data_IF_577410308979
#
_entry.id   IF_577410308979
#
_cell.length_a   1.000
_cell.length_b   1.000
_cell.length_c   1.000
_cell.angle_alpha   90.00
_cell.angle_beta   90.00
_cell.angle_gamma   90.00
#
_symmetry.space_group_name_H-M   'P 1'
#
loop_
_entity.id
_entity.type
_entity.pdbx_description
1 polymer ?
#
# COMPACT_ATOMS: atom_id res chain seq x y z
N UNK A 1 13.33 -18.47 17.51
CA UNK A 1 14.10 -18.75 15.96
C UNK A 1 14.11 -16.89 15.40
N UNK A 2 14.56 -17.36 14.64
CA UNK A 2 15.12 -16.16 13.95
C UNK A 2 14.41 -16.18 12.07
N UNK A 3 14.26 -14.96 12.00
CA UNK A 3 13.39 -15.13 10.67
C UNK A 3 14.48 -13.86 9.47
N UNK A 4 14.93 -14.24 8.54
CA UNK A 4 15.98 -13.54 7.94
C UNK A 4 15.07 -13.30 6.09
N UNK A 5 14.95 -12.17 5.78
CA UNK A 5 14.42 -12.36 4.75
C UNK A 5 15.56 -11.56 3.44
N UNK A 6 15.65 -12.06 2.25
CA UNK A 6 16.79 -11.22 1.59
C UNK A 6 16.01 -10.61 0.55
N UNK A 7 15.62 -9.70 0.57
CA UNK A 7 14.53 -8.72 -0.05
C UNK A 7 14.81 -8.44 -1.65
N UNK A 8 15.66 -9.14 -1.91
CA UNK A 8 16.36 -8.51 -3.75
C UNK A 8 15.91 -9.77 -4.11
N UNK A 9 16.04 -11.15 -2.97
CA UNK A 9 15.69 -12.06 -3.83
C UNK A 9 14.05 -12.32 -3.83
N UNK A 10 13.23 -11.92 -2.97
CA UNK A 10 11.57 -11.82 -2.66
C UNK A 10 11.40 -11.02 -3.51
N UNK A 11 11.99 -9.75 -4.18
CA UNK A 11 11.86 -8.76 -5.16
C UNK A 11 11.45 -9.61 -6.34
N UNK A 12 12.84 -10.18 -6.31
CA UNK A 12 12.76 -10.77 -8.17
C UNK A 12 11.94 -12.19 -8.43
N UNK A 13 11.36 -12.01 -7.46
CA UNK A 13 10.49 -13.42 -7.65
C UNK A 13 8.94 -12.60 -8.22
N UNK A 14 9.07 -11.35 -8.20
CA UNK A 14 7.49 -10.56 -8.42
C UNK A 14 7.59 -10.18 -9.73
N UNK A 15 6.70 -9.80 -10.74
CA UNK A 15 6.46 -9.60 -11.50
C UNK A 15 5.63 -8.04 -11.34
N UNK A 16 5.85 -6.89 -12.22
CA UNK A 16 4.96 -5.48 -11.90
C UNK A 16 3.68 -5.59 -12.92
N UNK A 17 2.88 -5.39 -12.06
CA UNK A 17 1.35 -5.47 -12.23
C UNK A 17 0.93 -4.20 -12.65
N UNK A 18 0.62 -4.63 -14.12
CA UNK A 18 0.16 -3.41 -14.94
C UNK A 18 -1.42 -3.07 -14.81
N UNK A 19 -1.70 -1.51 -15.46
CA UNK A 19 -2.85 -1.40 -15.48
C UNK A 19 -3.93 -1.40 -13.81
N UNK A 20 -3.14 -1.70 -12.71
CA UNK A 20 -3.60 -1.65 -11.44
C UNK A 20 -4.66 -0.72 -11.41
N UNK A 21 -5.86 -1.34 -10.82
CA UNK A 21 -6.79 0.32 -10.60
C UNK A 21 -7.64 -0.07 -9.31
N UNK A 22 -8.50 0.63 -8.45
CA UNK A 22 -8.46 0.48 -7.23
C UNK A 22 -9.84 -0.33 -7.02
N UNK A 23 -9.84 -1.28 -8.15
CA UNK A 23 -10.83 -2.35 -8.23
C UNK A 23 -10.19 -3.70 -8.64
N UNK A 24 -9.11 -4.15 -8.86
CA UNK A 24 -7.80 -4.67 -8.92
C UNK A 24 -8.57 -5.77 -7.95
N UNK A 25 -8.44 -7.05 -8.01
CA UNK A 25 -9.14 -8.23 -7.44
C UNK A 25 -7.62 -8.23 -6.52
N UNK A 26 -7.70 -9.31 -5.89
CA UNK A 26 -6.94 -9.91 -5.17
C UNK A 26 -6.06 -11.57 -5.92
N UNK A 27 -7.07 -12.28 -6.83
CA UNK A 27 -6.81 -12.66 -7.76
C UNK A 27 -5.72 -12.30 -9.08
N UNK A 28 -6.09 -10.90 -9.35
CA UNK A 28 -5.38 -10.39 -10.46
C UNK A 28 -3.93 -10.03 -9.84
N UNK A 29 -4.09 -9.72 -8.62
CA UNK A 29 -2.30 -9.62 -8.15
C UNK A 29 -1.41 -10.63 -8.05
N UNK A 30 -2.14 -11.78 -8.01
CA UNK A 30 -1.22 -13.00 -7.78
C UNK A 30 0.09 -12.98 -8.31
N UNK A 31 0.97 -12.89 -8.04
CA UNK A 31 2.71 -12.93 -8.80
C UNK A 31 3.37 -11.77 -8.62
N UNK A 32 2.27 -10.69 -8.61
CA UNK A 32 2.74 -8.99 -8.26
C UNK A 32 2.93 -8.57 -6.73
N UNK A 33 2.24 -9.17 -5.89
CA UNK A 33 2.50 -9.20 -4.22
C UNK A 33 2.89 -10.65 -3.21
N UNK A 34 3.29 -10.49 -2.50
CA UNK A 34 3.57 -11.50 -1.29
C UNK A 34 3.98 -11.37 0.44
N UNK A 35 3.13 -12.09 0.84
CA UNK A 35 3.41 -12.05 2.04
C UNK A 35 4.44 -12.33 2.57
N UNK A 36 5.44 -11.72 3.33
CA UNK A 36 6.82 -12.20 3.32
C UNK A 36 7.07 -12.35 5.09
N UNK A 37 6.37 -11.77 5.60
CA UNK A 37 6.73 -12.67 7.14
C UNK A 37 5.21 -11.78 8.25
N UNK A 38 5.13 -12.22 9.35
CA UNK A 38 4.67 -11.53 10.28
C UNK A 38 5.58 -10.90 10.79
N UNK A 39 5.30 -9.75 11.40
CA UNK A 39 5.74 -8.58 12.53
C UNK A 39 4.51 -8.22 13.35
N UNK A 40 5.18 -8.31 14.65
CA UNK A 40 4.12 -7.51 15.68
C UNK A 40 2.46 -8.19 15.58
N UNK A 41 1.96 -7.15 15.63
CA UNK A 41 0.37 -7.27 15.03
C UNK A 41 0.19 -7.12 13.60
N UNK A 42 1.02 -7.36 12.62
CA UNK A 42 0.48 -7.24 11.46
C UNK A 42 1.89 -8.38 10.74
N UNK A 43 1.87 -7.56 9.46
CA UNK A 43 2.83 -8.00 8.12
C UNK A 43 3.65 -7.48 7.25
N UNK A 44 4.47 -7.64 6.83
CA UNK A 44 5.19 -7.64 6.24
C UNK A 44 5.15 -7.85 4.48
N UNK A 45 4.87 -6.78 3.63
CA UNK A 45 4.04 -7.19 2.36
C UNK A 45 5.25 -6.63 1.32
N UNK A 46 5.59 -7.39 0.06
CA UNK A 46 6.70 -6.85 -0.70
C UNK A 46 5.33 -7.09 -2.51
N UNK A 47 5.44 -5.40 -3.11
CA UNK A 47 4.56 -5.64 -4.18
C UNK A 47 5.71 -4.63 -5.76
N UNK A 48 4.83 -5.12 -6.38
CA UNK A 48 5.22 -4.32 -7.82
C UNK A 48 4.31 -3.81 -8.39
N UNK A 49 3.89 -3.02 -8.91
CA UNK A 49 2.62 -2.53 -9.49
C UNK A 49 2.57 -1.09 -10.34
N UNK A 50 2.02 -0.66 -11.24
CA UNK A 50 1.39 0.12 -12.22
C UNK A 50 0.59 0.70 -11.79
N UNK A 51 0.16 1.72 -11.92
CA UNK A 51 -1.59 2.33 -11.54
C UNK A 51 -2.08 3.18 -10.59
N UNK A 52 -3.13 2.41 -9.63
CA UNK A 52 -3.59 3.36 -8.96
C UNK A 52 -4.20 2.45 -7.99
N UNK A 53 -4.09 2.10 -6.58
CA UNK A 53 -4.56 1.46 -5.77
C UNK A 53 -6.24 2.04 -5.45
N UNK A 54 -6.53 0.87 -4.43
CA UNK A 54 -7.38 1.76 -3.54
C UNK A 54 -7.54 2.44 -2.28
N UNK A 55 -8.08 2.87 -2.08
CA UNK A 55 -8.10 3.80 -0.88
C UNK A 55 -8.38 2.87 0.65
N UNK A 56 -7.12 2.83 1.36
CA UNK A 56 -7.64 2.14 2.61
C UNK A 56 -6.65 2.73 3.74
N UNK A 57 -7.12 2.27 4.95
CA UNK A 57 -6.75 2.61 6.35
C UNK A 57 -6.63 1.48 6.83
N UNK A 58 -5.66 1.33 8.25
CA UNK A 58 -5.95 0.51 8.96
C UNK A 58 -5.75 1.26 10.61
N UNK A 59 -6.82 0.36 11.38
CA UNK A 59 -7.51 0.95 12.30
C UNK A 59 -7.01 0.73 13.76
N UNK A 60 -5.56 -0.14 13.21
CA UNK A 60 -5.10 -1.03 14.76
C UNK A 60 -3.82 -0.45 14.55
N UNK A 61 -3.28 0.63 13.88
CA UNK A 61 -2.01 1.14 14.17
C UNK A 61 -1.51 1.71 12.76
N UNK A 62 -0.19 2.17 12.99
CA UNK A 62 0.18 2.87 11.65
C UNK A 62 1.25 1.84 10.67
N UNK A 63 1.10 2.16 9.20
CA UNK A 63 1.51 1.59 8.40
C UNK A 63 2.69 2.59 8.17
N UNK A 64 3.78 1.26 8.17
CA UNK A 64 5.27 1.79 7.38
C UNK A 64 5.60 1.39 5.97
N UNK A 65 5.48 2.28 5.16
CA UNK A 65 6.20 2.25 3.34
C UNK A 65 7.22 2.24 2.97
N UNK A 66 7.68 1.68 2.55
CA UNK A 66 9.19 2.03 2.16
C UNK A 66 8.84 1.93 0.48
N UNK A 67 9.53 2.59 -0.17
CA UNK A 67 9.85 2.90 -1.90
C UNK A 67 11.22 2.33 -2.09
N UNK A 68 10.80 1.22 -2.48
CA UNK A 68 12.22 0.17 -2.40
C UNK A 68 12.74 1.22 -3.96
N UNK A 69 11.55 1.22 -5.28
CA UNK A 69 12.17 1.45 -6.38
C UNK A 69 11.06 2.01 -6.88
N UNK A 70 11.09 3.40 -7.33
CA UNK A 70 10.52 4.12 -8.51
C UNK A 70 9.63 5.44 -8.24
N UNK A 71 8.50 5.98 -8.22
CA UNK A 71 8.18 7.12 -7.91
C UNK A 71 6.08 6.72 -7.46
N UNK A 72 5.45 7.93 -6.75
CA UNK A 72 4.39 7.75 -6.97
C UNK A 72 3.93 8.95 -6.15
N UNK A 73 2.45 9.56 -6.21
CA UNK A 73 2.09 10.37 -5.17
C UNK A 73 1.03 9.49 -4.19
N UNK A 74 1.85 9.69 -2.84
CA UNK A 74 0.82 9.71 -1.93
C UNK A 74 -0.37 10.44 -1.67
N UNK A 75 -1.74 10.27 -1.65
CA UNK A 75 -2.98 10.32 -1.45
C UNK A 75 -3.16 10.49 0.20
N UNK A 76 -3.33 11.10 1.18
CA UNK A 76 -3.55 10.96 2.66
C UNK A 76 -4.90 11.82 3.16
N UNK A 77 -5.09 11.91 3.95
CA UNK A 77 -6.83 11.82 4.88
C UNK A 77 -6.39 12.03 5.90
N UNK A 78 -6.05 13.14 7.09
CA UNK A 78 -5.54 12.87 7.98
C UNK A 78 -6.97 13.97 8.97
N UNK A 79 -8.15 13.13 9.69
CA UNK A 79 -8.81 14.17 10.58
C UNK A 79 -9.75 14.78 9.39
N UNK A 80 -10.32 16.11 9.86
CA UNK A 80 -11.02 16.87 9.37
C UNK A 80 -10.44 17.98 8.12
N UNK A 81 -9.20 17.47 7.57
CA UNK A 81 -8.30 18.38 7.25
C UNK A 81 -8.86 17.99 5.69
N UNK A 82 -8.56 18.67 4.77
CA UNK A 82 -8.21 18.36 3.11
C UNK A 82 -7.35 17.08 2.53
N UNK A 83 -7.57 16.04 1.48
CA UNK A 83 -7.10 15.42 1.20
C UNK A 83 -5.76 16.34 0.69
N UNK A 84 -4.76 16.08 1.28
CA UNK A 84 -3.34 16.26 0.56
C UNK A 84 -2.30 14.91 -0.25
N UNK A 85 -1.91 15.22 -1.05
CA UNK A 85 -1.25 14.89 -2.34
C UNK A 85 0.43 15.05 -2.27
N UNK A 86 1.21 13.97 -1.71
CA UNK A 86 2.35 14.58 -1.32
C UNK A 86 3.37 13.04 -2.05
N UNK A 87 4.16 13.68 -3.36
CA UNK A 87 5.10 12.84 -4.04
C UNK A 87 6.30 12.28 -3.10
N UNK A 88 6.17 11.05 -3.15
CA UNK A 88 7.32 10.12 -2.96
C UNK A 88 8.09 9.17 -3.88
N UNK A 89 9.12 8.72 -3.66
CA UNK A 89 10.58 8.05 -4.89
C UNK A 89 11.20 7.42 -4.50
N UNK A 90 11.88 6.21 -4.62
CA UNK A 90 12.87 5.27 -3.93
C UNK A 90 14.14 6.15 -3.14
N UNK A 91 13.73 4.91 -2.17
CA UNK A 91 14.55 5.17 -0.69
C UNK A 91 13.76 6.43 0.49
N UNK A 92 12.60 6.82 0.19
CA UNK A 92 11.59 7.09 1.02
C UNK A 92 10.90 6.51 1.97
N UNK A 93 10.61 6.66 3.08
CA UNK A 93 9.65 5.90 3.77
C UNK A 93 8.88 7.27 4.56
N UNK A 94 7.08 6.46 4.41
CA UNK A 94 6.46 7.03 4.68
C UNK A 94 5.52 6.30 6.19
N UNK A 95 5.84 6.80 7.12
CA UNK A 95 4.77 6.60 8.30
C UNK A 95 3.15 6.71 8.10
N UNK A 96 2.55 6.54 7.46
CA UNK A 96 0.97 6.06 7.86
C UNK A 96 0.08 6.21 8.73
N UNK A 97 -0.22 7.41 9.30
CA UNK A 97 -0.65 7.01 11.18
C UNK A 97 -2.17 6.45 11.11
N UNK A 98 -2.40 5.77 12.29
CA UNK A 98 -3.03 4.83 12.27
C UNK A 98 -4.53 5.88 12.50
N UNK A 99 -5.60 4.73 11.28
CA UNK A 99 -6.95 5.47 10.76
C UNK A 99 -6.97 6.22 9.74
N UNK A 100 -5.72 6.52 8.97
CA UNK A 100 -5.69 7.71 8.11
C UNK A 100 -6.10 6.95 6.82
N UNK A 101 -7.14 7.22 6.02
CA UNK A 101 -7.37 6.94 4.88
C UNK A 101 -6.22 7.75 3.40
N UNK A 102 -5.90 6.57 3.16
CA UNK A 102 -4.33 6.77 2.05
C UNK A 102 -4.53 6.10 0.60
N UNK A 103 -3.94 6.65 -0.12
CA UNK A 103 -3.75 6.00 -1.35
C UNK A 103 -2.52 6.43 -2.11
N UNK A 104 -1.91 5.57 -2.67
CA UNK A 104 -1.05 5.66 -4.27
C UNK A 104 -1.51 5.44 -5.30
N UNK A 105 -0.88 6.91 -5.70
CA UNK A 105 -0.86 6.36 -7.58
C UNK A 105 0.49 6.77 -8.69
N UNK A 106 0.78 5.35 -9.12
CA UNK A 106 2.15 5.27 -9.18
C UNK A 106 2.29 4.46 -10.89
N UNK A 107 2.07 5.81 -12.03
CA UNK A 107 1.49 5.47 -13.43
C UNK A 107 2.44 4.75 -13.78
N UNK A 108 4.09 5.14 -13.14
CA UNK A 108 4.78 4.43 -14.10
C UNK A 108 5.75 2.99 -13.36
N UNK A 109 5.01 2.71 -12.41
CA UNK A 109 5.15 1.68 -11.45
C UNK A 109 5.92 2.08 -10.38
N UNK A 110 5.91 1.67 -9.31
CA UNK A 110 6.73 1.07 -8.06
C UNK A 110 6.61 -0.37 -7.00
N UNK A 111 8.02 -0.17 -6.49
CA UNK A 111 8.24 -1.05 -5.63
C UNK A 111 8.14 -0.99 -4.01
N UNK A 112 7.23 -1.93 -3.39
CA UNK A 112 7.13 -1.06 -2.27
C UNK A 112 7.48 -2.59 -1.01
N UNK A 113 7.97 -2.02 -0.23
CA UNK A 113 7.77 -3.00 1.13
C UNK A 113 6.73 -2.23 2.15
N UNK A 114 5.77 -3.09 2.49
CA UNK A 114 4.91 -2.22 3.76
C UNK A 114 5.32 -3.65 4.89
N UNK A 115 4.85 -2.73 6.37
CA UNK A 115 4.77 -3.70 7.49
C UNK A 115 3.46 -2.69 7.77
N UNK A 116 2.56 -3.54 7.35
CA UNK A 116 1.29 -3.47 7.69
C UNK A 116 0.45 -4.02 8.96
N UNK A 117 -0.25 -2.93 10.06
CA UNK A 117 -0.66 -3.67 11.09
C UNK A 117 -2.39 -4.07 10.69
N UNK A 118 -2.69 -5.05 11.59
CA UNK A 118 -3.97 -5.83 11.70
C UNK A 118 -4.43 -5.98 10.43
N UNK A 119 -5.88 -4.99 10.75
CA UNK A 119 -7.28 -5.15 9.68
C UNK A 119 -6.58 -4.22 8.87
N UNK A 120 -7.24 -4.01 7.64
CA UNK A 120 -7.65 -2.83 6.63
C UNK A 120 -9.00 -3.12 6.37
N UNK A 121 -9.27 -1.46 6.14
CA UNK A 121 -10.75 -1.40 5.12
C UNK A 121 -10.10 -0.46 4.07
N UNK A 122 -11.44 -0.63 3.01
CA UNK A 122 -10.88 -0.41 1.77
C UNK A 122 -12.15 0.68 1.32
N UNK A 123 -12.15 1.62 0.31
CA UNK A 123 -12.93 2.00 0.03
C UNK A 123 -12.10 1.71 -1.76
N UNK A 124 -13.19 1.00 -2.45
CA UNK A 124 -12.43 0.34 -3.91
C UNK A 124 -13.40 0.82 -5.07
N UNK A 125 -13.01 2.06 -4.80
CA UNK A 125 -13.87 3.42 -5.68
C UNK A 125 -12.61 4.18 -6.27
N UNK A 126 -12.63 4.55 -7.45
CA UNK A 126 -11.57 5.75 -7.54
C UNK A 126 -12.44 7.08 -7.55
N UNK A 127 -12.20 7.65 -6.01
CA UNK A 127 -13.06 8.79 -5.68
C UNK A 127 -12.18 9.21 -5.11
N UNK A 128 -12.23 10.90 -5.25
CA UNK A 128 -11.16 11.72 -4.11
C UNK A 128 -11.57 11.90 -3.28
N UNK A 129 -12.50 11.41 -2.42
CA UNK A 129 -12.15 12.00 -0.88
C UNK A 129 -13.05 10.46 -0.67
N UNK A 130 -12.58 9.42 0.61
CA UNK A 130 -12.85 8.54 0.46
C UNK A 130 -13.52 8.71 1.67
N UNK A 131 -13.85 9.82 2.18
CA UNK A 131 -14.87 9.79 3.47
C UNK A 131 -16.05 9.61 3.04
N UNK A 132 -16.57 9.81 1.78
CA UNK A 132 -18.02 10.20 1.37
C UNK A 132 -18.38 9.07 1.05
N UNK A 133 -17.48 7.39 1.29
CA UNK A 133 -17.84 6.51 0.75
C UNK A 133 -18.30 5.59 2.28
N UNK A 134 -18.98 4.45 2.11
CA UNK A 134 -19.22 3.06 2.70
C UNK A 134 -17.53 2.21 2.84
N UNK A 135 -17.02 2.03 3.58
CA UNK A 135 -15.77 1.41 4.15
C UNK A 135 -16.29 0.06 3.77
N UNK A 136 -15.32 -0.66 3.17
CA UNK A 136 -15.25 -2.75 2.49
C UNK A 136 -14.57 -2.83 3.92
N UNK A 137 -14.69 -4.28 4.41
CA UNK A 137 -13.44 -4.78 5.35
C UNK A 137 -12.92 -6.08 4.73
N UNK A 138 -12.02 -6.37 4.96
CA UNK A 138 -11.35 -8.01 4.46
C UNK A 138 -12.31 -9.14 5.12
#
# INVERSE_FOLDING_TARGET
MITLLDLNAEFAKLNMLHGRTPTTTEAEREGSSAWLAPYRDGTIFASKSAGKGAWERHPDGDELVQVIEGSATLDIVTDDNPVQSIPVHTGMIAIVPRGAWHRFHYPDGITLLTVTPGKSEYVRLDIDDPRTAEPQHD
#
